data_IF_929942854576
#
_entry.id   IF_929942854576
#
_cell.length_a   1.000
_cell.length_b   1.000
_cell.length_c   1.000
_cell.angle_alpha   90.00
_cell.angle_beta   90.00
_cell.angle_gamma   90.00
#
_symmetry.space_group_name_H-M   'P 1'
#
loop_
_entity.id
_entity.type
_entity.pdbx_description
1 polymer ?
#
# COMPACT_ATOMS: atom_id res chain seq x y z
N UNK A 1 -1.11 -50.87 40.10
CA UNK A 1 -1.50 -50.72 38.65
C UNK A 1 -1.70 -49.59 38.06
N UNK A 2 -2.26 -48.33 38.26
CA UNK A 2 -2.66 -47.05 37.58
C UNK A 2 -1.43 -46.37 37.48
N UNK A 3 -0.42 -46.73 38.47
CA UNK A 3 1.12 -45.99 38.29
C UNK A 3 1.97 -46.43 37.09
N UNK A 4 1.63 -48.08 37.11
CA UNK A 4 2.73 -48.75 35.84
C UNK A 4 2.05 -48.44 34.80
N UNK A 5 0.88 -48.54 34.64
CA UNK A 5 0.21 -48.17 33.17
C UNK A 5 0.66 -46.80 32.62
N UNK A 6 0.72 -46.10 33.27
CA UNK A 6 1.13 -44.61 32.72
C UNK A 6 3.11 -44.10 32.60
N UNK A 7 3.62 -45.27 33.54
CA UNK A 7 5.13 -45.27 33.06
C UNK A 7 5.37 -45.89 31.83
N UNK A 8 4.66 -46.65 31.09
CA UNK A 8 4.75 -47.79 30.19
C UNK A 8 4.22 -47.03 28.80
N UNK A 9 3.09 -46.15 29.16
CA UNK A 9 2.60 -45.34 27.89
C UNK A 9 3.28 -44.03 27.88
N UNK A 10 3.73 -43.44 29.08
CA UNK A 10 4.74 -42.15 28.52
C UNK A 10 6.22 -42.49 28.17
N UNK A 11 6.81 -44.33 28.29
CA UNK A 11 7.88 -44.41 27.35
C UNK A 11 7.35 -44.82 26.15
N UNK A 12 6.67 -45.49 25.73
CA UNK A 12 6.33 -45.75 24.46
C UNK A 12 6.06 -44.30 23.41
N UNK A 13 5.62 -43.29 24.12
CA UNK A 13 5.47 -41.88 23.54
C UNK A 13 7.05 -41.30 23.35
N UNK A 14 7.67 -41.59 24.54
CA UNK A 14 8.91 -41.12 24.08
C UNK A 14 9.85 -41.61 23.10
N UNK A 15 9.71 -42.61 23.06
CA UNK A 15 10.57 -43.65 21.80
C UNK A 15 9.62 -43.49 20.49
N UNK A 16 8.71 -43.40 20.68
CA UNK A 16 7.98 -42.93 19.21
C UNK A 16 8.53 -41.64 18.91
N UNK A 17 8.53 -40.54 19.91
CA UNK A 17 8.60 -39.32 19.42
C UNK A 17 10.50 -39.18 18.94
N UNK A 18 11.10 -40.00 19.73
CA UNK A 18 12.45 -40.83 19.53
C UNK A 18 13.01 -41.04 18.11
N UNK A 19 11.94 -41.99 18.06
CA UNK A 19 11.87 -42.85 16.50
C UNK A 19 11.60 -42.32 15.72
N UNK A 20 10.93 -41.12 15.35
CA UNK A 20 10.60 -40.02 14.34
C UNK A 20 10.76 -38.36 14.35
N UNK A 21 11.74 -38.78 15.57
CA UNK A 21 12.41 -37.00 15.71
C UNK A 21 12.84 -36.33 14.49
N UNK A 22 13.74 -37.29 13.53
CA UNK A 22 14.31 -36.82 12.17
C UNK A 22 13.09 -36.48 11.35
N UNK A 23 12.12 -36.82 10.67
CA UNK A 23 11.14 -36.69 10.39
C UNK A 23 10.43 -35.55 10.92
N UNK A 24 10.06 -35.86 12.17
CA UNK A 24 9.35 -34.15 12.65
C UNK A 24 10.17 -33.00 12.72
N UNK A 25 11.85 -32.85 12.52
CA UNK A 25 12.68 -32.49 12.00
C UNK A 25 12.36 -31.21 10.53
N UNK A 26 12.41 -31.92 9.91
CA UNK A 26 12.60 -32.08 8.31
C UNK A 26 11.09 -31.71 8.30
N UNK A 27 9.66 -31.88 8.60
CA UNK A 27 8.66 -31.19 8.58
C UNK A 27 8.20 -29.89 9.14
N UNK A 28 8.80 -29.31 9.79
CA UNK A 28 9.12 -28.58 10.62
C UNK A 28 10.10 -27.21 9.73
N UNK A 29 11.44 -28.01 9.41
CA UNK A 29 11.92 -27.17 8.40
C UNK A 29 11.06 -26.98 7.05
N UNK A 30 10.96 -27.82 6.00
CA UNK A 30 9.89 -27.85 5.48
C UNK A 30 9.30 -26.65 5.63
N UNK A 31 8.29 -26.55 6.56
CA UNK A 31 6.80 -25.73 6.84
C UNK A 31 7.88 -24.58 7.16
N UNK A 32 8.90 -24.28 7.43
CA UNK A 32 9.60 -23.01 7.83
C UNK A 32 9.85 -22.32 6.62
N UNK A 33 10.57 -22.62 5.60
CA UNK A 33 10.96 -22.63 4.66
C UNK A 33 9.73 -22.03 3.39
N UNK A 34 8.65 -22.64 3.54
CA UNK A 34 7.73 -22.86 2.67
C UNK A 34 6.60 -21.32 3.52
N UNK A 35 6.81 -21.31 4.48
CA UNK A 35 6.33 -19.88 4.91
C UNK A 35 7.63 -18.51 4.76
N UNK A 36 8.03 -18.79 5.42
CA UNK A 36 9.18 -17.49 4.28
C UNK A 36 8.82 -17.35 3.00
N UNK A 37 9.41 -18.42 2.23
CA UNK A 37 8.46 -18.21 0.87
C UNK A 37 7.40 -17.60 0.53
N UNK A 38 6.63 -17.63 1.35
CA UNK A 38 4.87 -17.28 1.51
C UNK A 38 4.99 -15.99 1.90
N UNK A 39 5.58 -15.40 3.04
CA UNK A 39 5.89 -14.01 3.35
C UNK A 39 6.75 -13.09 2.34
N UNK A 40 7.50 -14.17 1.88
CA UNK A 40 8.30 -13.02 0.66
C UNK A 40 7.38 -12.43 -0.41
N UNK A 41 6.46 -13.96 -0.91
CA UNK A 41 5.63 -13.33 -1.68
C UNK A 41 4.89 -12.23 -1.52
N UNK A 42 3.74 -12.11 0.05
CA UNK A 42 3.29 -11.41 -0.02
C UNK A 42 3.57 -10.10 0.28
N UNK A 43 4.81 -9.80 0.72
CA UNK A 43 5.91 -8.34 0.62
C UNK A 43 5.47 -7.98 -0.46
N UNK A 44 6.44 -8.95 -1.95
CA UNK A 44 6.38 -8.36 -2.93
C UNK A 44 5.23 -7.83 -3.76
N UNK A 45 4.17 -9.14 -3.83
CA UNK A 45 2.91 -8.49 -4.09
C UNK A 45 2.07 -7.25 -3.65
N UNK A 46 2.91 -7.21 -1.98
CA UNK A 46 2.35 -5.89 -1.79
C UNK A 46 3.14 -4.65 -2.00
N UNK A 47 3.94 -4.93 -2.09
CA UNK A 47 4.93 -3.69 -2.47
C UNK A 47 4.86 -3.31 -3.97
N UNK A 48 4.50 -3.95 -5.25
CA UNK A 48 4.00 -4.23 -6.71
C UNK A 48 2.76 -3.34 -6.62
N UNK A 49 1.38 -4.11 -5.57
CA UNK A 49 0.15 -3.47 -5.74
C UNK A 49 0.05 -2.07 -5.23
N UNK A 50 0.95 -1.72 -4.34
CA UNK A 50 0.86 -0.84 -3.67
C UNK A 50 1.64 0.62 -4.69
N UNK A 51 2.65 0.07 -4.86
CA UNK A 51 3.45 1.15 -6.08
C UNK A 51 2.57 1.13 -7.41
N UNK A 52 1.51 0.68 -7.87
CA UNK A 52 0.97 0.09 -9.37
C UNK A 52 -0.20 1.27 -9.09
N UNK A 53 -1.10 1.33 -7.74
CA UNK A 53 -2.18 1.93 -7.38
C UNK A 53 -1.30 3.65 -7.07
N UNK A 54 -0.12 3.14 -6.49
CA UNK A 54 0.09 5.12 -6.42
C UNK A 54 0.42 6.01 -7.47
N UNK A 55 0.71 5.14 -8.70
CA UNK A 55 1.10 5.81 -10.14
C UNK A 55 -0.28 5.62 -10.64
N UNK A 56 -1.34 4.72 -10.64
CA UNK A 56 -2.59 4.69 -11.51
C UNK A 56 -3.40 6.14 -10.71
N UNK A 57 -3.32 6.54 -9.18
CA UNK A 57 -4.36 7.50 -8.85
C UNK A 57 -3.05 8.69 -9.53
N UNK A 58 -1.98 9.13 -9.39
CA UNK A 58 -1.38 9.85 -9.80
C UNK A 58 -1.58 10.16 -11.31
N UNK A 59 -1.84 9.13 -12.12
CA UNK A 59 -1.94 9.48 -13.62
C UNK A 59 -3.52 10.50 -13.60
N UNK A 60 -4.68 9.52 -13.12
CA UNK A 60 -6.07 9.92 -13.11
C UNK A 60 -5.64 11.74 -12.74
N UNK A 61 -5.19 12.42 -11.63
CA UNK A 61 -5.03 13.71 -11.00
C UNK A 61 -4.26 14.26 -12.02
N UNK A 62 -3.46 13.85 -13.28
CA UNK A 62 -2.38 14.43 -13.70
C UNK A 62 -3.64 15.04 -14.76
N UNK A 63 -4.61 14.19 -15.37
CA UNK A 63 -5.35 14.90 -16.85
C UNK A 63 -6.14 15.55 -15.92
N UNK A 64 -6.58 16.05 -14.72
CA UNK A 64 -7.71 17.00 -14.07
C UNK A 64 -6.49 18.30 -14.26
N UNK A 65 -5.29 18.32 -13.97
CA UNK A 65 -4.25 19.32 -13.37
C UNK A 65 -4.11 20.05 -14.75
N UNK A 66 -4.23 19.46 -15.81
CA UNK A 66 -3.73 19.87 -17.15
C UNK A 66 -4.26 20.70 -17.71
N UNK A 67 -5.94 20.09 -17.52
CA UNK A 67 -7.21 21.29 -17.45
C UNK A 67 -7.25 22.19 -16.80
N UNK A 68 -6.80 22.90 -15.89
CA UNK A 68 -6.16 23.88 -14.56
C UNK A 68 -5.49 24.66 -15.36
N UNK A 69 -3.98 23.60 -15.52
CA UNK A 69 -3.14 24.17 -16.65
C UNK A 69 -2.95 24.81 -17.67
N UNK A 70 -4.26 24.53 -18.33
CA UNK A 70 -4.52 25.49 -19.75
C UNK A 70 -5.46 26.51 -19.19
N UNK A 71 -5.94 26.61 -18.56
CA UNK A 71 -7.15 27.99 -18.02
C UNK A 71 -6.32 28.85 -17.57
N UNK A 72 -5.15 28.19 -15.89
CA UNK A 72 -4.78 28.99 -15.11
C UNK A 72 -3.09 28.40 -15.26
N UNK A 73 -2.06 28.61 -15.98
CA UNK A 73 -0.44 28.22 -15.86
C UNK A 73 -0.19 28.32 -14.08
N UNK A 74 -0.14 29.49 -13.85
CA UNK A 74 0.52 29.56 -12.69
C UNK A 74 -0.31 28.61 -11.21
N UNK A 75 -1.50 28.66 -11.11
CA UNK A 75 -2.10 28.09 -9.94
C UNK A 75 -1.94 26.77 -10.45
N UNK A 76 -2.07 26.33 -12.11
CA UNK A 76 -2.24 24.73 -12.42
C UNK A 76 -0.70 24.43 -11.92
N UNK A 77 -0.02 24.80 -12.35
CA UNK A 77 1.68 24.74 -12.00
C UNK A 77 1.98 24.38 -10.92
N UNK A 78 1.65 24.97 -9.58
CA UNK A 78 2.10 25.42 -8.59
C UNK A 78 1.68 24.24 -7.97
N UNK A 79 -0.27 23.99 -8.38
CA UNK A 79 -1.00 22.66 -7.41
C UNK A 79 0.08 21.30 -8.43
N UNK A 80 0.09 21.11 -9.56
CA UNK A 80 1.22 19.98 -9.92
C UNK A 80 2.55 19.56 -9.06
N UNK A 81 3.13 20.66 -8.99
CA UNK A 81 4.75 20.82 -8.10
C UNK A 81 3.88 20.05 -6.84
N UNK A 82 3.20 20.48 -6.02
CA UNK A 82 3.06 20.19 -4.64
C UNK A 82 2.44 18.70 -4.91
N UNK A 83 1.74 18.32 -5.81
CA UNK A 83 1.22 17.30 -5.81
C UNK A 83 2.13 15.77 -5.97
N UNK A 84 3.50 16.39 -6.86
CA UNK A 84 4.40 15.86 -7.76
C UNK A 84 5.12 15.07 -6.46
N UNK A 85 5.48 16.43 -6.00
CA UNK A 85 6.21 16.27 -4.56
C UNK A 85 5.61 15.32 -3.57
N UNK A 86 4.53 14.96 -3.17
CA UNK A 86 3.45 14.47 -2.27
C UNK A 86 3.72 12.94 -2.71
N UNK A 87 3.47 12.84 -4.17
CA UNK A 87 3.42 11.52 -5.12
C UNK A 87 4.63 10.99 -4.25
N UNK A 88 5.87 11.56 -4.80
CA UNK A 88 7.30 11.07 -4.94
C UNK A 88 7.66 10.47 -3.49
N UNK A 89 7.51 11.40 -2.60
CA UNK A 89 7.31 11.03 -0.62
C UNK A 89 6.18 9.81 -0.28
N UNK A 90 5.37 9.58 -1.55
CA UNK A 90 4.82 8.07 -0.82
C UNK A 90 5.55 6.82 -1.55
N UNK A 91 5.67 7.26 -2.82
CA UNK A 91 6.69 6.34 -3.28
C UNK A 91 7.98 5.95 -2.94
N UNK A 92 8.64 6.53 -2.17
CA UNK A 92 9.92 6.42 -1.49
C UNK A 92 9.97 5.74 -0.36
N UNK A 93 8.65 5.65 0.02
CA UNK A 93 8.08 4.77 1.22
C UNK A 93 8.32 3.10 0.92
N UNK A 94 8.63 2.94 -0.04
CA UNK A 94 8.80 1.58 -0.98
C UNK A 94 10.16 0.84 -0.36
N UNK A 95 10.94 2.08 -0.72
CA UNK A 95 12.41 1.66 -0.10
C UNK A 95 12.60 1.97 1.28
N UNK A 96 11.70 2.34 1.72
CA UNK A 96 11.70 2.22 3.73
C UNK A 96 11.55 1.20 4.32
N UNK A 97 11.74 -0.02 4.59
CA UNK A 97 11.57 -1.25 5.41
C UNK A 97 10.02 -1.51 5.47
N UNK A 98 9.86 -1.77 3.99
CA UNK A 98 7.98 -2.15 3.42
C UNK A 98 7.46 -2.99 4.76
N UNK A 99 6.11 -2.47 5.14
CA UNK A 99 5.73 -2.96 6.30
C UNK A 99 4.07 -3.14 5.36
N UNK A 100 3.30 -4.24 5.32
CA UNK A 100 1.98 -4.15 4.52
C UNK A 100 1.30 -3.37 5.43
N UNK A 101 0.93 -3.53 6.75
CA UNK A 101 -0.11 -2.65 7.52
C UNK A 101 0.23 -1.06 7.53
N UNK A 102 0.99 -0.56 7.39
CA UNK A 102 1.58 0.61 7.35
C UNK A 102 1.46 0.95 5.92
N UNK A 103 1.83 0.13 4.90
CA UNK A 103 1.78 0.60 3.17
C UNK A 103 -0.23 0.51 2.60
N UNK A 104 -0.78 -0.05 3.76
CA UNK A 104 -2.15 0.50 3.62
C UNK A 104 -2.93 1.60 4.52
N UNK A 105 -2.30 2.16 5.54
CA UNK A 105 -2.73 2.93 6.07
C UNK A 105 -2.08 4.04 5.45
N UNK A 106 -0.71 4.43 4.78
CA UNK A 106 -0.51 5.07 3.68
C UNK A 106 -0.86 5.39 2.94
N UNK A 107 -1.79 4.02 2.11
CA UNK A 107 -2.30 4.25 0.63
C UNK A 107 -3.78 4.94 1.26
N UNK A 108 -4.46 5.01 2.40
CA UNK A 108 -5.57 5.83 2.62
C UNK A 108 -5.18 6.86 2.79
N UNK A 109 -4.24 7.54 3.43
CA UNK A 109 -3.70 8.89 3.58
C UNK A 109 -3.57 9.38 2.42
N UNK A 110 -2.82 8.75 1.53
CA UNK A 110 -2.70 8.84 0.17
C UNK A 110 -4.03 9.33 -1.00
N UNK A 111 -4.81 8.32 -0.53
CA UNK A 111 -5.96 8.58 -0.97
C UNK A 111 -7.09 10.25 -0.19
N UNK A 112 -7.09 10.03 0.32
CA UNK A 112 -7.75 11.46 0.91
C UNK A 112 -6.79 12.99 0.94
N UNK A 113 -5.33 12.75 0.51
CA UNK A 113 -4.90 13.59 0.21
C UNK A 113 -5.10 13.97 -1.49
N UNK A 114 -5.61 12.42 -2.11
CA UNK A 114 -5.94 12.59 -4.01
C UNK A 114 -6.95 12.70 -3.87
N UNK A 115 -8.57 12.96 -3.32
CA UNK A 115 -9.76 13.86 -2.78
C UNK A 115 -9.38 15.43 -2.33
N UNK A 116 -8.90 15.75 -1.67
CA UNK A 116 -8.72 17.06 -1.13
C UNK A 116 -8.04 17.68 -2.61
N UNK A 117 -7.12 17.11 -3.31
CA UNK A 117 -7.08 17.66 -4.42
C UNK A 117 -7.50 17.86 -5.33
N UNK A 118 -8.55 16.69 -5.64
CA UNK A 118 -9.67 17.07 -6.67
C UNK A 118 -10.29 17.98 -6.37
N UNK A 119 -11.23 17.79 -4.70
CA UNK A 119 -12.14 19.25 -4.46
C UNK A 119 -11.49 20.46 -4.80
N UNK A 120 -9.86 20.67 -4.49
CA UNK A 120 -9.68 21.87 -4.83
C UNK A 120 -9.19 22.26 -6.24
N UNK A 121 -9.27 21.69 -6.97
CA UNK A 121 -9.24 21.25 -8.21
C UNK A 121 -10.19 21.90 -9.12
N UNK A 122 -11.17 20.97 -8.65
CA UNK A 122 -12.89 22.01 -9.44
C UNK A 122 -12.85 23.12 -8.94
N UNK A 123 -13.09 23.17 -7.40
CA UNK A 123 -13.35 24.55 -6.93
C UNK A 123 -12.34 26.04 -7.96
N UNK A 124 -11.35 25.44 -8.20
CA UNK A 124 -10.77 26.28 -8.70
C UNK A 124 -10.91 26.27 -10.57
N UNK A 125 -11.57 25.60 -10.89
CA UNK A 125 -11.90 25.59 -12.52
C UNK A 125 -13.60 26.25 -12.71
N UNK A 126 -14.49 26.13 -11.24
CA UNK A 126 -15.51 26.29 -10.94
C UNK A 126 -15.70 28.52 -11.08
N UNK A 127 -14.44 29.24 -10.05
CA UNK A 127 -14.12 29.76 -9.74
C UNK A 127 -13.70 30.84 -11.35
N UNK A 128 -12.83 30.19 -11.67
CA UNK A 128 -12.25 30.59 -13.22
C UNK A 128 -13.60 30.76 -14.19
N UNK A 129 -14.07 29.69 -14.23
CA UNK A 129 -15.40 29.77 -15.27
C UNK A 129 -16.76 31.12 -15.12
N UNK A 130 -16.51 31.18 -13.57
CA UNK A 130 -17.51 32.15 -12.74
C UNK A 130 -16.88 33.61 -13.62
N UNK A 131 -15.57 33.38 -13.04
CA UNK A 131 -15.50 35.05 -13.73
C UNK A 131 -14.99 35.42 -15.40
N UNK A 132 -15.30 34.12 -16.17
CA UNK A 132 -14.98 34.58 -17.56
C UNK A 132 -16.65 34.53 -17.94
N UNK A 133 -17.75 34.21 -17.29
CA UNK A 133 -18.86 34.41 -17.61
C UNK A 133 -19.27 36.01 -17.29
N UNK A 134 -18.46 36.67 -16.12
CA UNK A 134 -18.73 38.32 -15.83
C UNK A 134 -17.95 39.22 -17.05
N UNK A 135 -17.14 38.53 -17.28
CA UNK A 135 -16.21 39.30 -18.21
C UNK A 135 -17.15 39.88 -19.90
N UNK A 136 -17.52 38.45 -19.85
CA UNK A 136 -18.80 38.45 -21.27
C UNK A 136 -20.15 39.51 -21.03
N UNK A 137 -20.71 39.49 -19.67
CA UNK A 137 -21.82 40.50 -19.57
C UNK A 137 -21.57 41.83 -19.54
N UNK A 138 -20.26 42.08 -19.40
CA UNK A 138 -19.56 43.95 -18.92
C UNK A 138 -19.15 44.34 -20.92
N UNK A 139 -19.06 43.71 -22.18
CA UNK A 139 -19.42 43.74 -23.20
C UNK A 139 -20.38 43.24 -24.01
#
# INVERSE_FOLDING_TARGET
>A
MKSLIKTILSGSIIALLVTKWDIILEVITIQNVFQEDTDLLIKLGGMIGYTSFIIFAFFLQQTQIKDILRVNKGKGLMLYIVFITITISFLSYILMNFNLQIAMINLMIYLIIVSIVDFVSERMMMTLNACKSHAKSIF
#
